data_IF_146499895617
#
_entry.id   IF_146499895617
#
_cell.length_a   1.000
_cell.length_b   1.000
_cell.length_c   1.000
_cell.angle_alpha   90.00
_cell.angle_beta   90.00
_cell.angle_gamma   90.00
#
_symmetry.space_group_name_H-M   'P 1'
#
loop_
_entity.id
_entity.type
_entity.pdbx_description
1 polymer ?
#
# COMPACT_ATOMS: atom_id res chain seq x y z
N UNK A 1 -17.72 8.83 -13.17
CA UNK A 1 -16.24 9.59 -12.92
C UNK A 1 -15.52 9.18 -13.82
N UNK A 2 -14.73 9.80 -14.66
CA UNK A 2 -14.07 9.29 -15.67
C UNK A 2 -12.81 9.39 -15.21
N UNK A 3 -12.27 7.96 -15.52
CA UNK A 3 -10.91 7.25 -14.53
C UNK A 3 -9.63 7.59 -13.96
N UNK A 4 -9.35 7.89 -12.72
CA UNK A 4 -8.03 7.84 -12.74
C UNK A 4 -7.09 7.30 -13.67
N UNK A 5 -6.00 7.91 -14.62
CA UNK A 5 -4.72 7.53 -14.80
C UNK A 5 -5.20 7.04 -16.26
N UNK A 6 -5.31 7.27 -17.55
CA UNK A 6 -5.88 6.54 -18.19
C UNK A 6 -5.40 7.44 -19.70
N UNK A 7 -4.33 8.05 -20.29
CA UNK A 7 -3.79 7.87 -21.25
C UNK A 7 -2.59 9.00 -21.20
N UNK A 8 -1.89 9.51 -22.37
CA UNK A 8 -0.90 10.35 -22.23
C UNK A 8 -0.97 11.59 -22.11
N UNK A 9 -2.55 12.15 -21.37
CA UNK A 9 -2.91 13.43 -20.88
C UNK A 9 -2.64 12.83 -19.49
N UNK A 10 -2.96 12.16 -18.90
CA UNK A 10 -2.87 11.43 -17.32
C UNK A 10 -1.23 11.34 -17.24
N UNK A 11 -0.48 11.01 -18.27
CA UNK A 11 0.98 10.59 -17.89
C UNK A 11 1.48 12.17 -18.03
N UNK A 12 0.92 13.05 -18.93
CA UNK A 12 1.27 14.32 -19.15
C UNK A 12 1.30 15.14 -17.81
N UNK A 13 0.01 14.87 -17.74
CA UNK A 13 -0.63 16.17 -16.12
C UNK A 13 0.30 15.40 -14.82
N UNK A 14 1.08 13.89 -14.82
CA UNK A 14 1.72 14.18 -13.72
C UNK A 14 3.08 15.01 -13.72
N UNK A 15 3.83 14.60 -15.23
CA UNK A 15 5.14 15.13 -15.57
C UNK A 15 5.24 16.56 -15.71
N UNK A 16 3.76 17.42 -15.99
CA UNK A 16 4.01 18.52 -15.69
C UNK A 16 3.89 19.49 -14.78
N UNK A 17 4.12 19.24 -13.40
CA UNK A 17 4.33 19.89 -12.27
C UNK A 17 4.91 18.68 -11.33
N UNK A 18 5.80 18.06 -11.82
CA UNK A 18 6.62 16.72 -11.37
C UNK A 18 7.37 17.96 -9.75
N UNK A 19 8.09 18.62 -9.82
CA UNK A 19 9.08 19.94 -9.18
C UNK A 19 8.06 20.48 -8.36
N UNK A 20 6.77 21.56 -8.74
CA UNK A 20 5.55 21.81 -7.24
C UNK A 20 5.38 20.72 -6.76
N UNK A 21 4.86 19.47 -7.27
CA UNK A 21 4.37 18.53 -6.29
C UNK A 21 5.62 17.95 -5.53
N UNK A 22 6.69 17.78 -5.70
CA UNK A 22 8.20 17.20 -4.99
C UNK A 22 8.22 18.04 -3.65
N UNK A 23 8.00 19.62 -4.17
CA UNK A 23 8.18 20.56 -2.74
C UNK A 23 6.94 20.18 -1.85
N UNK A 24 5.77 20.35 -2.61
CA UNK A 24 5.00 20.06 -1.70
C UNK A 24 4.32 19.24 -0.79
N UNK A 25 5.26 17.69 -1.20
CA UNK A 25 5.07 16.54 -0.73
C UNK A 25 6.05 16.48 0.16
N UNK A 26 6.89 17.54 0.19
CA UNK A 26 8.30 17.28 1.70
C UNK A 26 7.75 18.25 2.29
N UNK A 27 7.29 19.73 1.89
CA UNK A 27 6.64 20.23 3.16
C UNK A 27 5.19 19.45 3.86
N UNK A 28 4.40 18.74 3.64
CA UNK A 28 3.60 18.11 3.75
C UNK A 28 4.12 16.92 4.87
N UNK A 29 5.32 16.11 4.61
CA UNK A 29 5.57 15.56 5.05
C UNK A 29 6.15 15.99 6.45
N UNK A 30 6.51 17.22 6.24
CA UNK A 30 7.74 17.53 7.58
C UNK A 30 6.43 17.88 8.17
N UNK A 31 5.87 19.03 7.79
CA UNK A 31 4.36 19.46 8.91
C UNK A 31 3.15 18.29 9.52
N UNK A 32 3.43 17.31 8.55
CA UNK A 32 2.67 16.16 9.69
C UNK A 32 3.98 15.23 10.29
N UNK A 33 5.00 15.40 10.48
CA UNK A 33 5.69 14.73 11.01
C UNK A 33 5.77 15.71 12.59
N UNK A 34 5.49 17.04 12.55
CA UNK A 34 6.00 18.12 12.85
C UNK A 34 4.76 18.01 14.36
N UNK A 35 3.61 17.83 13.91
CA UNK A 35 2.29 17.67 14.35
C UNK A 35 1.96 16.66 14.49
N UNK A 36 2.12 15.71 14.41
CA UNK A 36 1.77 13.68 14.78
C UNK A 36 2.50 13.20 15.08
N UNK A 37 3.98 13.36 15.04
CA UNK A 37 4.97 12.91 15.34
C UNK A 37 4.79 11.02 14.63
N UNK A 38 5.24 10.33 15.78
CA UNK A 38 5.01 8.57 15.52
C UNK A 38 3.67 8.52 16.13
N UNK A 39 2.48 8.83 15.73
CA UNK A 39 1.18 8.55 15.80
C UNK A 39 0.84 8.05 14.39
N UNK A 40 1.39 8.07 13.52
CA UNK A 40 0.74 8.21 12.42
C UNK A 40 2.07 7.76 11.09
N UNK A 41 1.82 7.03 10.27
CA UNK A 41 2.67 6.23 9.38
C UNK A 41 1.96 7.47 7.86
N UNK A 42 3.26 8.01 7.41
CA UNK A 42 3.06 9.10 6.18
C UNK A 42 3.52 7.85 4.97
N UNK A 43 2.39 7.42 5.04
CA UNK A 43 2.44 6.51 3.55
C UNK A 43 1.87 7.11 2.10
N UNK A 44 2.01 6.56 0.78
CA UNK A 44 1.08 6.86 -0.26
C UNK A 44 0.36 5.16 -0.33
N UNK A 45 -0.39 5.08 -1.06
CA UNK A 45 -1.22 4.04 -2.06
C UNK A 45 -0.91 4.65 -3.39
N UNK A 46 -0.25 3.72 -3.61
CA UNK A 46 1.26 3.70 -5.21
C UNK A 46 0.34 3.25 -5.98
N UNK A 47 0.34 3.71 -7.60
CA UNK A 47 -0.25 3.57 -8.85
C UNK A 47 1.25 3.27 -9.11
N UNK A 48 0.82 2.42 -10.67
CA UNK A 48 2.13 2.44 -12.06
C UNK A 48 1.26 2.45 -13.12
N UNK A 49 1.69 3.24 -13.65
CA UNK A 49 1.76 3.88 -15.44
C UNK A 49 2.21 2.19 -16.00
N UNK A 50 0.96 2.29 -17.44
CA UNK A 50 0.98 0.85 -18.07
C UNK A 50 2.35 0.55 -18.35
N UNK A 51 3.52 1.78 -18.85
CA UNK A 51 4.63 0.82 -19.04
C UNK A 51 5.71 0.18 -17.14
N UNK A 52 4.76 0.41 -16.28
CA UNK A 52 5.29 0.01 -14.85
C UNK A 52 5.92 0.99 -14.31
N UNK A 53 6.15 2.33 -14.45
CA UNK A 53 6.73 3.38 -13.78
C UNK A 53 5.60 3.95 -12.50
N UNK A 54 6.33 4.05 -11.88
CA UNK A 54 5.53 4.58 -10.57
C UNK A 54 4.89 6.03 -10.67
N UNK A 55 3.77 6.24 -10.43
CA UNK A 55 3.21 7.56 -10.25
C UNK A 55 3.64 8.20 -9.00
N UNK A 56 4.74 8.61 -8.57
CA UNK A 56 5.14 8.71 -7.60
C UNK A 56 6.75 9.38 -7.70
N UNK A 57 7.03 10.84 -7.32
CA UNK A 57 8.69 10.88 -7.46
C UNK A 57 9.48 9.90 -6.69
N UNK A 58 10.29 8.72 -7.37
CA UNK A 58 10.77 7.97 -6.56
C UNK A 58 11.87 8.33 -5.73
N UNK A 59 12.32 9.36 -6.33
CA UNK A 59 13.29 10.19 -4.99
C UNK A 59 12.47 10.17 -3.93
N UNK A 60 11.32 10.35 -3.60
CA UNK A 60 10.37 10.97 -2.36
C UNK A 60 10.30 9.67 -1.87
N UNK A 61 10.01 8.46 -2.41
CA UNK A 61 9.59 7.06 -2.40
C UNK A 61 10.53 6.53 -0.85
N UNK A 62 11.94 6.83 -0.51
CA UNK A 62 12.61 6.57 0.77
C UNK A 62 12.13 7.54 2.06
N UNK A 63 11.21 8.77 1.88
CA UNK A 63 10.40 9.65 2.46
C UNK A 63 9.49 9.27 3.14
N UNK A 64 8.62 8.19 2.98
CA UNK A 64 8.15 7.20 3.01
C UNK A 64 8.15 6.62 4.41
N UNK A 65 7.21 6.78 5.49
CA UNK A 65 7.05 5.46 6.30
C UNK A 65 7.10 3.76 5.67
N UNK A 66 5.62 3.99 4.73
CA UNK A 66 5.01 2.71 3.89
C UNK A 66 4.41 3.40 2.46
N UNK A 67 4.66 2.09 1.52
CA UNK A 67 4.74 2.53 0.82
C UNK A 67 3.54 0.81 0.27
N UNK A 68 1.42 1.31 -0.22
CA UNK A 68 0.84 0.15 -0.07
C UNK A 68 0.60 0.73 -1.71
N UNK A 69 1.21 -0.63 -2.88
CA UNK A 69 0.63 -0.63 -3.79
C UNK A 69 -0.57 -1.25 -4.36
N UNK A 70 -1.27 0.06 -5.47
CA UNK A 70 -2.33 -1.07 -5.90
C UNK A 70 -2.52 -0.74 -7.23
N UNK A 71 -3.17 -2.13 -8.10
CA UNK A 71 -3.75 -1.32 -9.30
C UNK A 71 -5.50 -1.03 -9.25
N UNK A 72 -4.86 0.42 -9.99
CA UNK A 72 -6.46 1.29 -10.11
C UNK A 72 -6.93 1.05 -12.20
N UNK A 73 -5.83 0.58 -12.44
CA UNK A 73 -6.32 1.11 -14.09
C UNK A 73 -5.14 -0.24 -14.69
N UNK A 74 -6.22 -0.86 -15.51
CA UNK A 74 -5.74 -1.83 -16.74
C UNK A 74 -6.69 -1.32 -18.15
N UNK A 75 -5.25 -0.82 -19.31
CA UNK A 75 -5.96 -0.45 -20.61
C UNK A 75 -6.67 -1.63 -21.22
N UNK A 76 -5.97 -2.77 -20.81
CA UNK A 76 -6.72 -4.01 -21.51
C UNK A 76 -8.20 -4.18 -21.70
N UNK A 77 -8.97 -4.07 -19.75
CA UNK A 77 -10.06 -4.07 -19.96
C UNK A 77 -10.84 -2.49 -20.65
N UNK A 78 -10.11 -1.43 -20.50
CA UNK A 78 -10.80 -0.19 -21.35
C UNK A 78 -10.91 -0.65 -22.61
N UNK A 79 -10.07 -1.17 -23.80
CA UNK A 79 -9.99 -1.30 -25.12
C UNK A 79 -10.48 -2.68 -25.01
N UNK A 80 -11.34 -3.61 -24.35
CA UNK A 80 -12.10 -4.29 -24.23
C UNK A 80 -11.39 -5.55 -24.74
N UNK A 81 -9.71 -5.96 -24.62
CA UNK A 81 -9.22 -6.81 -24.72
C UNK A 81 -8.98 -8.38 -24.57
N UNK A 82 -8.96 -9.29 -24.83
CA UNK A 82 -9.20 -10.92 -23.91
C UNK A 82 -8.51 -10.42 -22.55
N UNK A 83 -9.27 -11.81 -21.86
CA UNK A 83 -9.27 -12.08 -20.19
C UNK A 83 -7.62 -12.32 -20.04
N UNK A 84 -6.86 -13.00 -21.15
CA UNK A 84 -5.77 -12.87 -20.95
C UNK A 84 -5.03 -12.22 -21.10
N UNK A 85 -4.74 -10.72 -21.75
CA UNK A 85 -4.35 -9.57 -22.18
C UNK A 85 -4.64 -8.70 -21.04
N UNK A 86 -5.98 -8.82 -19.94
CA UNK A 86 -6.24 -8.28 -19.09
C UNK A 86 -5.25 -9.44 -17.70
N UNK A 87 -5.23 -10.52 -17.78
CA UNK A 87 -4.41 -11.07 -16.40
C UNK A 87 -2.84 -10.60 -17.02
N UNK A 88 -2.21 -10.62 -18.17
CA UNK A 88 -1.16 -10.87 -17.95
C UNK A 88 -0.96 -8.93 -17.74
N UNK A 89 -1.55 -8.29 -18.25
CA UNK A 89 -1.56 -6.79 -17.19
C UNK A 89 -1.63 -6.43 -16.24
N UNK A 90 -2.59 -7.12 -15.58
CA UNK A 90 -2.79 -7.19 -14.06
C UNK A 90 -1.27 -7.68 -13.21
N UNK A 91 -0.85 -8.87 -14.01
CA UNK A 91 0.42 -9.65 -13.65
C UNK A 91 1.40 -8.67 -13.29
N UNK A 92 2.04 -7.55 -14.71
CA UNK A 92 2.74 -6.83 -15.40
C UNK A 92 2.91 -5.57 -13.82
N UNK A 93 1.48 -4.80 -13.45
CA UNK A 93 1.06 -3.91 -12.92
C UNK A 93 1.61 -4.31 -11.58
N UNK A 94 1.55 -5.64 -10.79
CA UNK A 94 1.73 -6.12 -9.56
C UNK A 94 2.98 -6.03 -9.11
N UNK A 95 3.90 -6.61 -10.60
CA UNK A 95 5.21 -6.76 -10.43
C UNK A 95 6.22 -5.21 -10.73
N UNK A 96 5.55 -4.72 -11.16
CA UNK A 96 5.94 -3.33 -11.71
C UNK A 96 5.83 -2.61 -9.65
N UNK A 97 4.51 -2.43 -8.87
CA UNK A 97 4.83 -2.32 -7.46
C UNK A 97 5.65 -2.99 -6.74
N UNK A 98 5.60 -4.14 -7.28
CA UNK A 98 6.65 -4.79 -5.82
C UNK A 98 8.19 -4.88 -6.17
N UNK A 99 8.37 -4.22 -7.91
CA UNK A 99 10.07 -3.85 -7.92
C UNK A 99 10.42 -2.53 -7.55
N UNK A 100 8.96 -1.54 -7.37
CA UNK A 100 9.44 -0.27 -6.65
C UNK A 100 9.68 -0.07 -5.33
N UNK A 101 9.58 -1.11 -4.81
CA UNK A 101 9.40 -1.76 -3.06
C UNK A 101 8.88 -1.49 -2.80
N UNK A 102 6.87 -1.67 -2.80
CA UNK A 102 5.75 -1.67 -1.95
C UNK A 102 5.92 -2.42 -1.08
N UNK A 103 5.19 -2.26 0.05
CA UNK A 103 5.33 -2.97 1.68
C UNK A 103 4.11 -3.60 1.62
N UNK A 104 2.87 -3.51 0.74
CA UNK A 104 1.78 -4.05 0.71
C UNK A 104 1.04 -3.69 -0.41
N UNK A 105 0.47 -4.99 -1.20
CA UNK A 105 -0.01 -5.00 -2.03
C UNK A 105 -1.90 -4.75 -1.86
N UNK A 106 -2.57 -3.54 -1.78
CA UNK A 106 -3.80 -3.30 -1.35
C UNK A 106 -5.03 -3.91 -2.16
N UNK A 107 -5.54 -4.59 -1.70
CA UNK A 107 -6.90 -4.97 -1.64
C UNK A 107 -6.45 -5.64 -3.68
N UNK A 108 -5.50 -6.92 -3.54
CA UNK A 108 -5.21 -7.01 -5.37
C UNK A 108 -6.23 -7.38 -6.70
N UNK A 109 -7.22 -7.85 -6.08
CA UNK A 109 -8.37 -8.20 -7.01
C UNK A 109 -9.34 -7.24 -7.34
N UNK A 110 -9.64 -6.08 -6.43
CA UNK A 110 -10.52 -4.91 -6.42
C UNK A 110 -11.10 -4.72 -7.96
N UNK A 111 -10.13 -4.12 -8.55
CA UNK A 111 -10.31 -3.45 -9.80
C UNK A 111 -10.65 -4.85 -11.00
N UNK A 112 -9.71 -5.94 -10.95
CA UNK A 112 -10.84 -7.05 -11.71
C UNK A 112 -12.47 -7.18 -11.60
N UNK A 113 -12.78 -7.50 -10.36
CA UNK A 113 -13.97 -7.81 -9.98
C UNK A 113 -14.88 -6.63 -9.82
N UNK A 114 -14.71 -5.17 -9.97
CA UNK A 114 -15.27 -3.87 -10.45
C UNK A 114 -15.73 -3.52 -11.71
N UNK A 115 -14.33 -4.51 -12.79
CA UNK A 115 -14.77 -4.82 -13.98
C UNK A 115 -15.22 -5.73 -14.54
N UNK A 116 -16.08 -6.76 -13.45
CA UNK A 116 -16.41 -7.96 -13.95
C UNK A 116 -15.62 -9.22 -14.64
N UNK A 117 -14.27 -8.65 -14.34
CA UNK A 117 -13.68 -10.07 -15.01
C UNK A 117 -13.07 -10.62 -13.72
N UNK A 118 -13.25 -12.23 -14.56
CA UNK A 118 -13.46 -13.72 -13.04
C UNK A 118 -11.66 -13.64 -12.33
N UNK A 119 -11.91 -14.04 -11.18
CA UNK A 119 -10.70 -14.51 -10.42
C UNK A 119 -9.91 -15.30 -10.50
N UNK A 120 -9.22 -15.64 -10.75
CA UNK A 120 -9.30 -17.66 -10.49
C UNK A 120 -9.05 -18.40 -9.67
N UNK A 121 -8.30 -19.63 -9.11
CA UNK A 121 -7.56 -19.98 -8.02
C UNK A 121 -5.98 -19.73 -8.56
N UNK A 122 -5.62 -19.83 -9.78
CA UNK A 122 -4.64 -19.51 -10.22
C UNK A 122 -4.10 -18.06 -9.82
N UNK A 123 -5.05 -17.09 -10.18
CA UNK A 123 -4.47 -15.66 -10.07
C UNK A 123 -4.10 -15.60 -8.48
N UNK A 124 -4.86 -16.58 -7.50
CA UNK A 124 -4.39 -15.95 -6.02
C UNK A 124 -3.16 -16.54 -5.89
N UNK A 125 -2.96 -18.14 -6.41
CA UNK A 125 -1.98 -18.69 -6.14
C UNK A 125 -0.37 -17.99 -6.66
N UNK A 126 -0.67 -17.20 -8.02
CA UNK A 126 0.26 -16.10 -8.55
C UNK A 126 0.64 -15.23 -7.70
N UNK A 127 -0.17 -14.77 -7.41
CA UNK A 127 -0.04 -13.43 -6.46
C UNK A 127 0.83 -13.53 -5.16
N UNK A 128 0.10 -14.72 -4.53
CA UNK A 128 0.83 -15.44 -3.05
C UNK A 128 2.36 -15.74 -3.45
N UNK A 129 2.27 -16.27 -4.45
CA UNK A 129 3.53 -16.86 -5.16
C UNK A 129 4.71 -15.38 -5.09
N UNK A 130 4.74 -14.48 -5.63
CA UNK A 130 4.96 -13.17 -6.15
C UNK A 130 5.54 -12.32 -4.89
N UNK A 131 4.08 -12.59 -3.80
CA UNK A 131 4.01 -11.96 -2.39
C UNK A 131 5.11 -13.04 -1.09
N UNK A 132 5.33 -13.86 -1.61
CA UNK A 132 6.53 -14.84 -0.85
C UNK A 132 7.55 -14.23 -1.23
N UNK A 133 8.02 -14.37 -2.67
CA UNK A 133 9.34 -14.48 -3.05
C UNK A 133 9.64 -12.53 -2.91
N UNK A 134 9.08 -11.83 -2.48
CA UNK A 134 9.25 -10.50 -2.41
C UNK A 134 9.55 -10.18 -1.01
N UNK A 135 8.56 -10.69 -0.55
CA UNK A 135 8.40 -10.39 1.35
C UNK A 135 7.74 -9.25 1.62
N UNK A 136 6.48 -9.18 0.62
CA UNK A 136 5.60 -7.79 0.89
C UNK A 136 4.38 -8.41 0.85
N UNK A 137 3.61 -8.10 1.95
CA UNK A 137 2.30 -8.28 2.49
C UNK A 137 1.10 -8.07 1.40
N UNK A 138 0.08 -9.07 1.49
CA UNK A 138 -1.02 -8.93 0.65
C UNK A 138 -2.28 -8.50 2.10
N UNK A 139 -3.31 -7.21 1.45
CA UNK A 139 -3.89 -6.60 2.29
C UNK A 139 -5.09 -7.64 2.23
N UNK A 140 -5.33 -8.26 3.48
CA UNK A 140 -6.95 -8.16 3.52
C UNK A 140 -8.06 -6.59 3.86
N UNK A 141 -8.82 -6.62 2.40
CA UNK A 141 -8.88 -4.98 3.15
C UNK A 141 -11.21 -5.25 2.84
N UNK A 142 -11.54 -4.14 4.02
CA UNK A 142 -13.16 -4.28 3.98
C UNK A 142 -13.66 -3.25 3.47
N UNK A 143 -13.18 -2.70 2.61
CA UNK A 143 -14.26 -1.37 1.73
C UNK A 143 -14.94 -2.13 0.61
N UNK A 144 -14.69 -3.16 0.00
CA UNK A 144 -14.93 -3.86 -1.04
C UNK A 144 -14.52 -5.82 -0.50
N UNK A 145 -15.64 -6.25 -0.25
CA UNK A 145 -15.72 -7.50 0.39
C UNK A 145 -16.02 -8.43 -0.79
N UNK A 146 -15.67 -9.65 -0.88
CA UNK A 146 -15.82 -10.66 -1.65
C UNK A 146 -14.95 -11.88 -0.81
N UNK A 147 -15.96 -12.12 0.44
CA UNK A 147 -15.57 -13.13 1.19
C UNK A 147 -15.21 -14.57 0.77
N UNK A 148 -15.62 -15.17 -0.15
CA UNK A 148 -15.20 -16.68 -0.89
C UNK A 148 -13.55 -16.22 -1.35
N UNK A 149 -13.10 -15.16 -2.20
CA UNK A 149 -12.02 -14.92 -2.52
C UNK A 149 -10.89 -14.07 -1.20
N UNK A 150 -11.67 -13.30 -0.28
CA UNK A 150 -11.21 -13.20 0.84
C UNK A 150 -10.21 -14.75 1.57
N UNK A 151 -11.46 -15.48 1.56
CA UNK A 151 -10.85 -16.84 2.32
C UNK A 151 -10.10 -17.53 1.37
N UNK A 152 -9.93 -17.88 0.48
CA UNK A 152 -9.10 -18.18 -0.57
C UNK A 152 -7.63 -17.74 -0.55
N UNK A 153 -7.23 -16.36 -0.21
CA UNK A 153 -6.47 -15.66 -0.38
C UNK A 153 -5.71 -15.99 0.56
N UNK A 154 -6.38 -15.24 1.80
CA UNK A 154 -6.22 -15.77 3.68
C UNK A 154 -5.38 -17.23 3.41
N UNK A 155 -6.00 -18.55 3.12
CA UNK A 155 -5.80 -19.47 3.25
C UNK A 155 -4.49 -19.68 2.39
N UNK A 156 -4.42 -19.18 0.98
CA UNK A 156 -3.52 -18.86 0.71
C UNK A 156 -2.13 -18.53 1.33
N UNK A 157 -2.12 -17.49 2.18
CA UNK A 157 -1.35 -16.47 2.47
C UNK A 157 -0.68 -17.11 3.58
N UNK A 158 -1.56 -17.65 4.82
CA UNK A 158 -0.98 -18.36 5.51
C UNK A 158 -0.33 -20.08 5.33
N UNK A 159 -0.67 -20.96 4.41
CA UNK A 159 -0.41 -21.85 3.67
C UNK A 159 1.21 -21.84 3.49
N UNK A 160 1.64 -20.41 2.70
CA UNK A 160 2.84 -20.43 1.90
C UNK A 160 3.81 -18.80 3.02
N UNK A 161 3.38 -18.19 4.06
CA UNK A 161 4.21 -17.89 5.48
C UNK A 161 3.86 -16.15 4.85
N UNK A 162 2.59 -15.93 3.85
CA UNK A 162 2.97 -14.66 3.23
C UNK A 162 2.51 -13.53 4.25
N UNK A 163 2.64 -12.48 4.50
CA UNK A 163 2.57 -11.73 6.25
C UNK A 163 1.16 -11.11 5.33
N UNK A 164 0.34 -11.06 6.17
CA UNK A 164 -1.64 -10.19 5.93
C UNK A 164 -1.73 -8.92 6.21
N UNK A 165 -1.44 -7.86 5.22
CA UNK A 165 -1.85 -6.42 6.00
C UNK A 165 -3.83 -6.49 5.68
N UNK A 166 -4.08 -5.80 6.91
CA UNK A 166 -5.50 -5.37 7.33
C UNK A 166 -5.41 -3.70 7.00
N UNK A 167 -6.39 -3.56 5.84
CA UNK A 167 -6.96 -1.91 5.66
C UNK A 167 -8.72 -2.16 5.65
N UNK A 168 -9.08 -1.00 6.26
CA UNK A 168 -10.44 -0.55 6.08
C UNK A 168 -10.81 0.29 5.35
N UNK A 169 -9.71 1.15 3.85
CA UNK A 169 -9.80 1.53 2.91
C UNK A 169 -11.01 2.92 3.20
N UNK A 170 -10.88 3.35 4.93
CA UNK A 170 -11.76 4.46 4.86
C UNK A 170 -11.55 5.73 3.90
N UNK A 171 -13.00 5.95 3.28
CA UNK A 171 -12.33 7.69 2.66
C UNK A 171 -14.08 8.22 3.52
N UNK A 172 -14.51 7.86 4.80
CA UNK A 172 -15.19 8.51 5.67
C UNK A 172 -14.68 8.15 7.20
N UNK A 173 -15.23 9.28 8.23
CA UNK A 173 -14.71 9.26 9.31
C UNK A 173 -15.59 7.62 10.07
N UNK A 174 -16.33 7.47 9.03
CA UNK A 174 -17.84 6.05 9.65
C UNK A 174 -17.00 4.69 9.49
N UNK A 175 -16.00 4.70 8.70
CA UNK A 175 -15.64 4.03 8.16
C UNK A 175 -14.37 3.79 8.96
N UNK A 176 -13.72 4.47 9.44
CA UNK A 176 -11.99 4.34 10.15
C UNK A 176 -12.22 3.36 11.63
N UNK A 177 -11.64 2.56 11.54
CA UNK A 177 -11.18 1.28 13.22
C UNK A 177 -12.23 0.29 12.86
N UNK A 178 -13.11 0.57 12.04
CA UNK A 178 -13.98 -0.68 11.86
C UNK A 178 -13.57 -2.10 11.49
N UNK A 179 -12.68 -3.03 12.25
CA UNK A 179 -11.89 -4.44 12.28
C UNK A 179 -12.75 -5.44 11.82
N UNK A 180 -13.96 -5.09 12.22
CA UNK A 180 -14.68 -6.52 12.58
C UNK A 180 -14.79 -7.46 11.38
N UNK A 181 -15.03 -7.27 10.23
CA UNK A 181 -14.52 -7.84 8.86
C UNK A 181 -13.28 -8.77 8.77
N UNK A 182 -12.48 -8.24 9.22
CA UNK A 182 -10.67 -9.26 9.44
C UNK A 182 -11.01 -9.51 10.58
N UNK A 183 -11.21 -9.40 11.60
CA UNK A 183 -11.83 -9.95 12.97
C UNK A 183 -12.02 -11.50 12.59
N UNK A 184 -12.96 -11.81 11.83
CA UNK A 184 -14.02 -12.28 11.51
C UNK A 184 -13.31 -13.53 10.48
N UNK A 185 -12.92 -13.09 9.31
CA UNK A 185 -12.05 -13.65 8.40
C UNK A 185 -10.79 -14.49 9.12
N UNK A 186 -10.14 -13.42 9.92
CA UNK A 186 -9.23 -14.20 10.60
C UNK A 186 -9.27 -15.16 11.44
N UNK A 187 -10.05 -15.03 12.07
CA UNK A 187 -10.56 -16.20 13.04
C UNK A 187 -10.91 -17.59 12.64
N UNK A 188 -11.93 -17.45 11.34
CA UNK A 188 -12.25 -18.45 10.76
C UNK A 188 -11.46 -19.41 10.03
N UNK A 189 -9.81 -18.85 9.84
CA UNK A 189 -8.82 -19.48 9.45
C UNK A 189 -8.08 -19.28 10.64
N UNK A 190 -8.32 -19.38 11.60
CA UNK A 190 -7.50 -20.23 12.92
C UNK A 190 -6.44 -19.04 13.48
N UNK A 191 -7.10 -17.67 13.73
CA UNK A 191 -5.85 -16.29 14.29
C UNK A 191 -6.81 -15.84 15.01
N UNK A 192 -7.42 -16.71 16.45
CA UNK A 192 -8.24 -16.22 17.34
C UNK A 192 -7.81 -15.37 17.92
N UNK A 193 -6.31 -15.22 18.84
CA UNK A 193 -5.51 -14.53 19.64
C UNK A 193 -4.78 -13.71 19.45
N UNK A 194 -4.46 -12.43 20.26
CA UNK A 194 -3.48 -11.47 19.77
C UNK A 194 -2.20 -11.78 19.16
N UNK A 195 -1.77 -12.68 20.22
CA UNK A 195 -0.21 -13.69 19.41
C UNK A 195 -0.13 -14.04 18.16
N UNK A 196 -1.21 -14.98 18.14
CA UNK A 196 -1.32 -15.56 16.91
C UNK A 196 -1.56 -14.51 15.52
N UNK A 197 -1.91 -13.32 15.90
CA UNK A 197 -2.44 -12.43 14.84
C UNK A 197 -1.32 -11.27 14.46
N UNK A 198 -0.21 -11.23 15.49
CA UNK A 198 1.21 -10.50 16.29
C UNK A 198 1.98 -10.85 15.14
N UNK A 199 2.08 -12.57 14.65
CA UNK A 199 2.78 -13.27 13.72
C UNK A 199 3.00 -13.16 12.26
N UNK A 200 1.34 -13.00 11.78
CA UNK A 200 1.04 -12.90 10.64
C UNK A 200 0.95 -11.92 10.07
N UNK A 201 0.14 -10.95 11.25
CA UNK A 201 0.36 -9.22 10.65
C UNK A 201 1.28 -8.05 10.37
N UNK A 202 1.04 -7.72 9.10
CA UNK A 202 2.76 -7.00 8.59
C UNK A 202 2.46 -5.75 9.23
N UNK A 203 0.94 -5.10 10.27
CA UNK A 203 1.32 -4.12 10.76
C UNK A 203 2.15 -4.09 12.10
N UNK A 204 1.81 -5.36 12.54
CA UNK A 204 2.18 -5.76 13.98
C UNK A 204 3.70 -5.77 13.55
N UNK A 205 4.51 -5.96 12.32
CA UNK A 205 6.04 -5.90 12.21
C UNK A 205 6.63 -4.97 11.88
N UNK A 206 5.25 -4.29 11.42
CA UNK A 206 5.92 -3.01 11.11
C UNK A 206 5.94 -1.69 12.42
N UNK A 207 5.03 -1.90 13.51
CA UNK A 207 4.38 -1.31 14.65
C UNK A 207 6.30 -1.85 15.42
N UNK A 208 7.03 -2.81 15.77
CA UNK A 208 7.84 -3.45 16.26
C UNK A 208 9.47 -2.98 15.42
N UNK A 209 9.36 -2.89 14.28
CA UNK A 209 10.64 -2.01 13.73
C UNK A 209 10.44 -0.44 13.56
N UNK A 210 9.07 -0.10 14.55
CA UNK A 210 9.29 1.50 14.51
C UNK A 210 9.56 1.35 16.36
N UNK A 211 9.11 0.81 17.08
CA UNK A 211 9.55 0.57 18.22
C UNK A 211 11.04 0.10 18.32
N UNK A 212 11.52 -0.60 17.57
CA UNK A 212 12.97 -1.26 17.65
C UNK A 212 13.92 -0.80 16.51
N UNK A 213 14.17 0.47 16.60
CA UNK A 213 14.65 1.12 15.20
C UNK A 213 15.77 1.83 16.07
N UNK A 214 16.90 1.84 15.77
CA UNK A 214 18.35 2.37 16.44
C UNK A 214 18.02 3.96 16.09
N UNK A 215 17.86 4.62 17.19
CA UNK A 215 17.79 6.05 17.41
C UNK A 215 16.78 6.40 17.68
N UNK A 216 15.55 6.09 18.15
CA UNK A 216 14.44 6.12 18.34
C UNK A 216 14.55 7.43 19.93
N UNK A 217 15.73 6.91 20.69
CA UNK A 217 16.14 7.67 21.44
C UNK A 217 17.22 8.81 20.95
N UNK A 218 18.17 8.32 20.28
CA UNK A 218 18.93 9.55 19.43
C UNK A 218 18.34 10.83 18.48
N UNK A 219 17.37 10.09 17.75
CA UNK A 219 16.35 11.60 17.42
C UNK A 219 16.00 12.60 18.13
N UNK A 220 15.71 12.64 19.70
CA UNK A 220 15.38 13.67 19.65
C UNK A 220 16.53 14.66 20.28
N UNK A 221 17.46 14.52 20.24
CA UNK A 221 18.94 15.11 20.76
C UNK A 221 19.33 15.87 19.54
N UNK A 222 19.52 15.55 18.82
CA UNK A 222 19.85 16.20 17.41
C UNK A 222 18.73 17.20 16.91
N UNK A 223 17.02 16.82 17.09
CA UNK A 223 16.75 17.23 16.74
C UNK A 223 15.88 18.83 18.26
N UNK A 224 16.81 19.15 18.97
CA UNK A 224 16.58 20.40 19.97
C UNK A 224 18.24 21.01 19.35
N UNK A 225 18.93 20.27 18.94
CA UNK A 225 20.46 21.45 18.53
C UNK A 225 19.86 22.24 16.88
N UNK A 226 19.18 21.70 16.22
CA UNK A 226 19.21 22.41 15.18
C UNK A 226 17.75 23.74 15.42
N UNK A 227 17.12 23.77 16.50
CA UNK A 227 16.13 24.53 16.67
C UNK A 227 16.45 25.97 17.64
N UNK A 228 17.65 25.41 18.06
CA UNK A 228 18.75 26.55 19.27
C UNK A 228 19.53 27.35 17.87
N UNK A 229 19.54 26.70 17.31
CA UNK A 229 20.75 27.19 15.77
C UNK A 229 19.92 28.36 14.82
N UNK A 230 18.56 28.21 14.81
CA UNK A 230 17.45 29.11 13.82
C UNK A 230 17.11 30.10 14.23
N UNK A 231 17.03 29.95 16.08
CA UNK A 231 16.17 31.06 16.55
C UNK A 231 17.67 32.41 17.20
N UNK A 232 18.38 31.99 16.84
CA UNK A 232 19.82 33.57 17.12
C UNK A 232 20.51 34.00 16.21
N UNK A 233 19.88 33.74 15.00
CA UNK A 233 20.06 34.56 13.80
C UNK A 233 18.87 34.89 12.89
N UNK A 234 18.46 36.28 13.69
CA UNK A 234 17.71 36.97 12.99
C UNK A 234 17.81 38.57 13.65
N UNK A 235 18.52 39.56 12.78
CA UNK A 235 18.65 41.12 13.41
C UNK A 235 17.53 41.32 13.39
#
# INVERSE_FOLDING_TARGET
MRGKFDSDLAASVFTEDREGARERTLRYLDRMRTRLGDQVLLSTELDVLPDGRPVFPEDLLPHLDLIVGAVHALAACRHGESEDAIRREWQAQNRALIAVGAHIIAHPFRYLIQRRFPVTEDDVHWIVAEARASGVALELNSHYVIRNLDDLMIRACLAEGVPIAIGTDAHRWTEIADFTYHAEVLSDHGLRTQEERADRLYVAQVARRIEGAPGAGNRRDERSRTHVANATSRP
#
